data_IF_473189897707
#
_entry.id   IF_473189897707
#
_cell.length_a   1.000
_cell.length_b   1.000
_cell.length_c   1.000
_cell.angle_alpha   90.00
_cell.angle_beta   90.00
_cell.angle_gamma   90.00
#
_symmetry.space_group_name_H-M   'P 1'
#
loop_
_entity.id
_entity.type
_entity.pdbx_description
1 polymer ?
#
# COMPACT_ATOMS: atom_id res chain seq x y z
N UNK A 1 8.50 -0.90 -25.28
CA UNK A 1 7.21 -1.10 -24.87
C UNK A 1 7.52 -1.88 -23.48
N UNK A 2 7.18 -1.70 -22.33
CA UNK A 2 7.72 -1.60 -21.34
C UNK A 2 6.88 -3.38 -20.77
N UNK A 3 8.34 -3.74 -20.12
CA UNK A 3 7.81 -5.55 -19.96
C UNK A 3 7.74 -5.52 -18.79
N UNK A 4 6.42 -5.19 -17.47
CA UNK A 4 6.31 -5.18 -16.62
C UNK A 4 6.46 -7.06 -15.72
N UNK A 5 6.99 -6.48 -14.27
CA UNK A 5 7.39 -7.90 -13.62
C UNK A 5 6.67 -7.55 -12.21
N UNK A 6 5.41 -8.80 -12.01
CA UNK A 6 5.02 -8.33 -10.42
C UNK A 6 5.98 -9.55 -9.29
N UNK A 7 7.23 -8.77 -9.00
CA UNK A 7 7.90 -9.09 -8.27
C UNK A 7 8.04 -9.54 -6.46
N UNK A 8 7.12 -9.86 -6.29
CA UNK A 8 7.39 -9.86 -4.83
C UNK A 8 8.16 -11.12 -4.51
N UNK A 9 8.32 -11.98 -5.14
CA UNK A 9 9.47 -12.79 -4.96
C UNK A 9 9.47 -13.92 -4.01
N UNK A 10 8.03 -14.21 -3.34
CA UNK A 10 7.66 -15.08 -2.46
C UNK A 10 8.68 -16.31 -2.87
N UNK A 11 8.71 -17.12 -1.43
CA UNK A 11 9.39 -18.60 -1.01
C UNK A 11 8.05 -19.46 -1.71
N UNK A 12 8.46 -20.22 -1.99
CA UNK A 12 7.68 -21.51 -2.03
C UNK A 12 6.77 -21.65 -0.83
N UNK A 13 5.81 -22.67 -0.51
CA UNK A 13 4.58 -22.70 0.34
C UNK A 13 4.74 -22.11 1.76
N UNK A 14 5.10 -20.88 1.69
CA UNK A 14 4.88 -19.96 2.43
C UNK A 14 3.98 -18.51 1.99
N UNK A 15 3.29 -17.74 3.37
CA UNK A 15 1.95 -17.07 3.14
C UNK A 15 2.85 -15.95 2.49
N UNK A 16 2.00 -15.16 1.60
CA UNK A 16 2.33 -13.53 1.52
C UNK A 16 2.37 -12.58 2.32
N UNK A 17 3.44 -12.68 2.95
CA UNK A 17 3.69 -11.46 3.50
C UNK A 17 3.92 -9.92 3.47
N UNK A 18 2.67 -8.90 2.46
CA UNK A 18 3.21 -8.05 2.00
C UNK A 18 4.24 -6.92 2.87
N UNK A 19 3.83 -6.68 3.92
CA UNK A 19 5.31 -5.47 4.00
C UNK A 19 6.34 -6.12 4.19
N UNK A 20 6.87 -7.31 4.21
CA UNK A 20 8.22 -7.87 4.15
C UNK A 20 8.53 -8.58 2.99
N UNK A 21 9.02 -8.03 2.00
CA UNK A 21 9.57 -9.17 0.88
C UNK A 21 10.80 -9.71 1.28
N UNK A 22 10.66 -11.17 0.28
CA UNK A 22 11.93 -12.05 0.73
C UNK A 22 13.16 -11.41 0.11
N UNK A 23 14.18 -11.67 1.01
CA UNK A 23 16.20 -10.97 0.50
C UNK A 23 16.11 -11.66 -0.96
N UNK A 24 16.75 -10.49 -1.42
CA UNK A 24 17.33 -10.24 -2.68
C UNK A 24 18.68 -10.94 -3.18
N UNK A 25 18.57 -11.71 -4.33
CA UNK A 25 19.45 -12.36 -4.82
C UNK A 25 20.32 -12.29 -6.26
N UNK A 26 21.30 -12.20 -6.63
CA UNK A 26 21.56 -11.79 -7.90
C UNK A 26 21.38 -12.65 -9.26
N UNK A 27 21.50 -13.82 -8.75
CA UNK A 27 20.31 -14.56 -9.17
C UNK A 27 19.17 -13.86 -10.21
N UNK A 28 17.98 -13.51 -9.44
CA UNK A 28 16.75 -13.17 -9.66
C UNK A 28 17.51 -12.46 -11.18
N UNK A 29 18.44 -11.36 -11.20
CA UNK A 29 18.52 -10.40 -11.82
C UNK A 29 18.84 -11.19 -13.14
N UNK A 30 19.90 -12.31 -12.87
CA UNK A 30 19.39 -13.12 -14.57
C UNK A 30 18.59 -13.38 -14.77
N UNK A 31 17.44 -14.36 -14.44
CA UNK A 31 15.73 -14.43 -14.77
C UNK A 31 15.13 -13.42 -15.08
N UNK A 32 15.49 -12.01 -14.80
CA UNK A 32 14.71 -10.88 -15.10
C UNK A 32 15.79 -10.61 -16.26
N UNK A 33 16.52 -10.66 -16.91
CA UNK A 33 17.71 -10.20 -17.95
C UNK A 33 16.72 -11.22 -18.73
N UNK A 34 16.32 -12.90 -18.68
CA UNK A 34 16.03 -13.90 -19.92
C UNK A 34 14.93 -13.30 -20.08
N UNK A 35 13.69 -13.03 -19.24
CA UNK A 35 12.50 -12.00 -19.25
C UNK A 35 12.45 -11.20 -19.95
N UNK A 36 13.56 -10.58 -20.17
CA UNK A 36 14.09 -9.26 -20.64
C UNK A 36 12.99 -7.84 -20.39
N UNK A 37 12.87 -8.17 -18.96
CA UNK A 37 11.98 -7.15 -18.17
C UNK A 37 12.37 -6.07 -18.17
N UNK A 38 11.51 -5.41 -18.13
CA UNK A 38 12.09 -3.17 -17.64
C UNK A 38 12.14 -2.24 -16.85
N UNK A 39 10.59 -3.40 -16.25
CA UNK A 39 10.07 -2.55 -14.71
C UNK A 39 9.92 -3.57 -14.12
N UNK A 40 9.59 -3.62 -12.54
CA UNK A 40 9.33 -4.07 -11.40
C UNK A 40 8.26 -3.62 -10.47
N UNK A 41 7.39 -4.42 -10.44
CA UNK A 41 6.42 -3.37 -9.74
C UNK A 41 5.78 -4.14 -8.58
N UNK A 42 5.68 -3.79 -7.35
CA UNK A 42 5.16 -4.50 -5.87
C UNK A 42 6.66 -5.35 -5.84
N UNK A 43 7.40 -4.35 -5.80
CA UNK A 43 9.03 -5.27 -6.00
C UNK A 43 10.01 -4.88 -5.30
N UNK A 44 10.19 -3.96 -4.61
CA UNK A 44 10.74 -3.66 -3.32
C UNK A 44 10.65 -2.53 -2.45
N UNK A 45 11.70 -2.81 -0.94
CA UNK A 45 10.97 -1.94 0.25
C UNK A 45 9.88 -1.75 0.67
N UNK A 46 8.68 -2.64 0.98
CA UNK A 46 7.60 -2.70 1.86
C UNK A 46 7.45 -2.53 3.42
N UNK A 47 8.72 -2.43 4.29
CA UNK A 47 8.85 -2.32 5.36
C UNK A 47 8.80 -1.26 5.91
N UNK A 48 8.36 -0.41 5.14
CA UNK A 48 7.79 1.14 5.81
C UNK A 48 6.34 0.29 6.94
N UNK A 49 5.50 -0.08 6.17
CA UNK A 49 4.58 -0.77 6.88
C UNK A 49 4.36 -1.37 8.66
N UNK A 50 5.74 -2.10 8.90
CA UNK A 50 6.15 -2.72 10.03
C UNK A 50 6.94 -1.36 10.58
N UNK A 51 8.06 -0.74 10.58
CA UNK A 51 8.30 0.74 10.69
C UNK A 51 9.51 1.21 10.46
N UNK A 52 9.91 2.41 10.19
CA UNK A 52 11.04 3.09 9.17
C UNK A 52 12.25 2.69 9.35
N UNK A 53 12.71 2.35 11.02
CA UNK A 53 14.65 1.60 11.05
C UNK A 53 13.81 0.41 10.36
N UNK A 54 13.00 -0.91 10.45
CA UNK A 54 12.61 -1.59 9.44
C UNK A 54 12.78 -1.90 8.12
N UNK A 55 12.38 -0.98 7.55
CA UNK A 55 12.34 -0.04 6.46
C UNK A 55 13.83 0.01 5.78
N UNK A 56 14.52 0.77 6.58
CA UNK A 56 15.88 0.98 6.89
C UNK A 56 17.29 -0.33 6.74
N UNK A 57 16.82 -1.54 7.19
CA UNK A 57 16.91 -2.58 7.60
C UNK A 57 17.12 -3.45 5.73
N UNK A 58 15.77 -3.05 5.93
CA UNK A 58 15.53 -4.19 4.16
C UNK A 58 16.81 -3.09 3.13
N UNK A 59 16.90 -1.66 3.19
CA UNK A 59 16.98 -0.67 2.49
C UNK A 59 18.59 -1.32 2.10
N UNK A 60 19.46 -0.93 3.55
CA UNK A 60 20.56 -0.83 3.98
C UNK A 60 21.61 -1.42 4.71
N UNK A 61 20.60 -2.55 5.31
CA UNK A 61 21.14 -3.44 6.22
C UNK A 61 22.20 -4.17 5.90
N UNK A 62 23.18 -4.62 6.54
CA UNK A 62 24.31 -5.55 6.11
C UNK A 62 23.76 -7.14 5.80
N UNK A 63 23.97 -7.38 5.08
CA UNK A 63 24.17 -9.23 4.54
C UNK A 63 25.09 -9.81 4.76
N UNK A 64 24.81 -10.76 6.09
CA UNK A 64 25.96 -11.85 6.10
C UNK A 64 27.05 -12.02 5.77
N UNK A 65 28.30 -12.15 5.52
CA UNK A 65 29.12 -13.22 4.24
C UNK A 65 28.62 -14.40 4.04
N UNK A 66 28.30 -15.07 4.72
CA UNK A 66 27.74 -16.59 4.18
C UNK A 66 26.74 -16.54 3.61
N UNK A 67 25.76 -15.22 3.59
CA UNK A 67 24.86 -15.35 2.47
C UNK A 67 25.26 -14.43 0.82
N UNK A 68 26.24 -13.31 1.62
CA UNK A 68 26.88 -12.63 0.12
C UNK A 68 27.57 -13.90 -0.80
N UNK A 69 27.92 -15.15 -0.20
CA UNK A 69 28.64 -16.40 -1.04
C UNK A 69 27.69 -17.26 -2.23
N UNK A 70 26.35 -16.78 -1.73
CA UNK A 70 25.22 -17.37 -2.20
C UNK A 70 24.46 -16.19 -3.13
N UNK A 71 25.36 -14.60 -2.91
CA UNK A 71 24.44 -13.61 -3.82
C UNK A 71 23.77 -12.98 -3.22
N UNK A 72 23.07 -13.43 -2.17
CA UNK A 72 22.76 -12.40 -1.31
C UNK A 72 23.20 -10.72 -1.30
N UNK A 73 21.97 -10.08 -1.62
CA UNK A 73 22.39 -8.18 -1.33
C UNK A 73 20.69 -7.86 -0.65
N UNK A 74 21.87 -6.34 -0.21
CA UNK A 74 20.07 -5.80 0.62
C UNK A 74 19.71 -4.73 -1.05
N UNK A 75 17.95 -4.59 -0.53
CA UNK A 75 17.71 -4.18 -1.39
C UNK A 75 18.16 -3.22 -2.00
N UNK A 76 19.06 -1.57 -1.77
CA UNK A 76 20.07 -0.80 -2.59
C UNK A 76 20.58 -1.34 -3.59
N UNK A 77 21.52 -2.24 -3.62
CA UNK A 77 22.55 -3.20 -4.02
C UNK A 77 22.00 -3.83 -5.32
N UNK A 78 20.85 -4.32 -4.86
CA UNK A 78 19.85 -5.10 -5.46
C UNK A 78 19.48 -4.20 -7.13
N UNK A 79 18.67 -2.65 -6.52
CA UNK A 79 18.25 -1.86 -7.38
C UNK A 79 19.45 -1.14 -7.63
N UNK A 80 20.71 -1.09 -7.69
CA UNK A 80 21.95 -0.68 -8.49
C UNK A 80 22.18 -1.80 -9.67
N UNK A 81 21.67 -2.99 -9.16
CA UNK A 81 22.45 -3.82 -10.29
C UNK A 81 21.33 -3.74 -11.38
N UNK A 82 20.18 -4.01 -11.14
CA UNK A 82 19.00 -4.10 -11.90
C UNK A 82 19.46 -3.06 -12.77
N UNK A 83 19.74 -1.11 -12.14
CA UNK A 83 19.56 -0.21 -12.89
C UNK A 83 20.45 -0.50 -13.99
N UNK A 84 22.06 -1.01 -14.23
CA UNK A 84 23.09 -1.50 -15.28
C UNK A 84 22.35 -1.66 -16.19
N UNK A 85 21.48 -2.62 -16.26
CA UNK A 85 20.50 -3.22 -17.23
C UNK A 85 19.20 -2.60 -17.38
N UNK A 86 19.19 -1.68 -16.93
CA UNK A 86 17.82 -1.33 -18.11
C UNK A 86 16.71 -1.29 -16.86
N UNK A 87 16.68 -1.73 -16.07
CA UNK A 87 15.61 -2.77 -15.12
C UNK A 87 14.82 -1.01 -13.87
N UNK A 88 13.73 -0.68 -14.51
CA UNK A 88 13.20 -0.11 -13.53
C UNK A 88 12.56 -0.48 -12.30
N UNK A 89 12.96 -0.59 -10.77
CA UNK A 89 12.11 -1.16 -9.80
C UNK A 89 11.56 0.07 -8.84
N UNK A 90 10.42 -0.49 -8.69
CA UNK A 90 9.54 0.67 -8.40
C UNK A 90 9.49 0.26 -6.62
N UNK A 91 9.79 1.01 -5.88
CA UNK A 91 9.43 0.85 -3.81
C UNK A 91 7.82 0.83 -3.86
N UNK A 92 7.08 -0.10 -2.62
CA UNK A 92 5.83 0.17 -3.04
C UNK A 92 5.33 0.75 -1.47
N UNK A 93 5.09 1.49 -1.46
CA UNK A 93 4.37 2.28 -0.18
C UNK A 93 3.19 2.00 0.14
N UNK A 94 2.68 1.07 1.13
CA UNK A 94 1.54 0.10 0.83
C UNK A 94 0.55 1.31 2.62
N UNK A 95 -0.34 2.54 1.82
CA UNK A 95 -0.71 3.28 1.81
C UNK A 95 -1.92 2.83 3.18
N UNK A 96 -2.44 1.34 3.02
CA UNK A 96 -3.55 1.17 3.90
C UNK A 96 -3.03 0.52 5.12
N UNK A 97 -2.07 -0.10 4.82
CA UNK A 97 -1.55 -0.87 6.05
C UNK A 97 -0.33 -0.96 7.17
N UNK A 98 -1.04 -0.89 8.45
CA UNK A 98 -0.22 -0.54 9.43
C UNK A 98 -0.27 -2.25 10.33
N UNK A 99 1.23 -2.38 10.32
CA UNK A 99 1.60 -3.98 10.64
C UNK A 99 1.73 -4.22 12.35
N UNK A 100 1.92 -4.70 12.91
CA UNK A 100 2.29 -5.72 14.13
C UNK A 100 2.52 -6.94 13.72
N UNK A 101 3.47 -7.23 14.36
CA UNK A 101 4.00 -8.35 14.24
C UNK A 101 5.05 -9.21 15.21
N UNK A 102 4.48 -10.59 15.69
CA UNK A 102 4.68 -11.13 17.09
C UNK A 102 6.32 -11.60 16.85
N UNK A 103 6.90 -11.02 18.05
CA UNK A 103 8.72 -11.37 17.88
C UNK A 103 8.72 -11.63 19.21
N UNK A 104 10.16 -11.99 19.30
CA UNK A 104 10.82 -12.74 20.20
C UNK A 104 12.10 -12.15 20.39
N UNK A 105 12.55 -11.31 21.62
CA UNK A 105 14.01 -11.00 21.66
C UNK A 105 14.50 -11.72 23.06
N UNK A 106 15.80 -11.16 23.04
CA UNK A 106 16.96 -12.10 23.64
C UNK A 106 16.50 -11.04 25.26
N UNK A 107 16.92 -11.54 26.39
CA UNK A 107 16.58 -10.63 27.45
C UNK A 107 16.77 -9.60 27.57
N UNK A 108 17.85 -8.95 27.02
CA UNK A 108 18.52 -7.76 27.32
C UNK A 108 17.68 -6.70 26.26
N UNK A 109 17.29 -7.66 25.18
CA UNK A 109 16.66 -6.35 24.17
C UNK A 109 17.35 -5.94 23.28
N UNK A 110 18.25 -6.53 22.92
CA UNK A 110 19.39 -6.03 21.97
C UNK A 110 19.35 -6.62 20.58
N UNK A 111 18.34 -7.57 20.58
CA UNK A 111 18.59 -8.78 19.28
C UNK A 111 17.17 -9.77 19.13
N UNK A 112 16.72 -9.26 17.98
CA UNK A 112 15.66 -10.25 17.63
C UNK A 112 15.81 -11.35 17.35
N UNK A 113 14.91 -12.33 17.63
CA UNK A 113 15.31 -13.95 17.98
C UNK A 113 14.44 -14.97 16.74
N UNK A 114 12.95 -13.88 16.88
CA UNK A 114 12.39 -14.94 15.92
C UNK A 114 11.16 -13.48 15.77
N UNK A 115 10.58 -13.13 14.63
CA UNK A 115 9.94 -12.38 13.93
C UNK A 115 8.94 -12.91 13.22
N UNK A 116 7.39 -12.83 13.10
CA UNK A 116 6.19 -13.16 12.54
C UNK A 116 6.40 -14.99 12.61
N UNK A 117 6.82 -15.68 12.78
CA UNK A 117 7.65 -17.24 12.59
C UNK A 117 7.96 -17.48 14.02
N UNK A 118 7.17 -17.48 15.49
CA UNK A 118 7.64 -17.44 16.51
C UNK A 118 8.15 -19.37 17.01
N UNK A 119 8.90 -19.02 17.92
CA UNK A 119 9.73 -21.05 17.58
C UNK A 119 9.69 -21.00 19.69
N UNK A 120 9.68 -20.27 20.55
CA UNK A 120 10.33 -20.45 22.23
C UNK A 120 11.51 -20.05 22.24
N UNK A 121 12.43 -19.19 21.11
CA UNK A 121 13.48 -18.82 21.22
C UNK A 121 13.92 -18.03 22.10
N UNK A 122 12.92 -16.63 23.17
CA UNK A 122 13.62 -15.51 23.91
C UNK A 122 11.76 -15.10 24.28
N UNK A 123 11.63 -13.83 25.01
CA UNK A 123 10.99 -13.06 25.49
C UNK A 123 9.67 -13.22 24.32
N UNK A 124 8.95 -13.16 24.67
CA UNK A 124 7.86 -12.94 23.39
C UNK A 124 7.19 -11.54 23.84
N UNK A 125 7.13 -10.66 22.41
CA UNK A 125 6.67 -9.30 22.30
C UNK A 125 5.89 -8.96 21.08
N UNK A 126 5.68 -7.83 20.61
CA UNK A 126 5.28 -7.06 19.62
C UNK A 126 6.31 -6.48 18.86
N UNK A 127 6.27 -6.34 17.56
CA UNK A 127 7.74 -5.33 17.09
C UNK A 127 6.49 -4.71 15.90
N UNK A 128 6.04 -3.45 15.33
CA UNK A 128 5.04 -2.90 14.59
C UNK A 128 5.44 -1.19 15.06
N UNK A 129 4.51 -0.49 14.32
CA UNK A 129 4.31 0.94 14.40
C UNK A 129 4.41 1.80 15.94
N UNK A 130 3.38 0.48 16.68
CA UNK A 130 3.36 1.01 18.08
C UNK A 130 4.32 1.05 18.86
N UNK A 131 5.48 -0.14 18.90
CA UNK A 131 6.52 0.06 19.63
C UNK A 131 7.57 0.79 19.19
N UNK A 132 7.85 1.36 17.72
CA UNK A 132 8.44 2.02 17.22
C UNK A 132 8.16 3.40 17.17
N UNK A 133 6.59 4.09 17.63
CA UNK A 133 5.98 5.30 17.70
C UNK A 133 6.77 5.78 19.05
N UNK A 134 6.17 4.58 20.34
CA UNK A 134 6.68 4.89 21.45
C UNK A 134 8.07 4.39 21.86
N UNK A 135 9.25 4.75 20.81
CA UNK A 135 10.31 4.63 21.06
C UNK A 135 10.60 3.11 22.16
N UNK A 136 10.23 1.86 22.08
CA UNK A 136 10.07 1.08 23.14
C UNK A 136 11.66 0.04 22.97
N UNK A 137 11.94 0.11 22.13
CA UNK A 137 13.36 -0.48 21.79
C UNK A 137 15.03 0.21 21.68
N UNK A 138 15.11 0.41 22.35
CA UNK A 138 16.11 1.46 21.66
C UNK A 138 17.13 0.90 21.21
N UNK A 139 17.79 -0.33 21.62
CA UNK A 139 18.54 -1.01 21.15
C UNK A 139 18.69 -1.57 19.54
N UNK A 140 17.75 -1.86 19.55
CA UNK A 140 17.51 -2.48 18.16
C UNK A 140 16.37 -1.40 16.75
N UNK A 141 16.11 -0.41 17.36
CA UNK A 141 15.49 0.52 16.63
C UNK A 141 16.11 2.12 16.72
N UNK A 142 16.48 2.67 15.84
CA UNK A 142 16.49 3.93 16.02
C UNK A 142 15.21 4.92 16.66
N UNK A 143 15.04 6.01 16.66
CA UNK A 143 14.07 6.56 17.98
C UNK A 143 13.30 7.11 16.81
N UNK A 144 12.18 7.16 17.31
CA UNK A 144 11.36 8.22 16.39
C UNK A 144 11.73 9.75 15.49
N UNK A 145 12.77 10.51 16.82
CA UNK A 145 13.32 11.87 16.50
C UNK A 145 14.34 11.74 15.59
N UNK A 146 14.80 10.58 15.16
CA UNK A 146 15.57 10.45 13.91
C UNK A 146 14.81 10.32 12.79
N UNK A 147 14.04 10.52 12.51
CA UNK A 147 12.96 10.85 11.21
C UNK A 147 11.94 11.78 11.36
N UNK A 148 11.71 12.43 12.68
CA UNK A 148 10.99 13.20 12.89
C UNK A 148 11.08 14.36 14.22
N UNK A 149 12.60 14.61 13.62
CA UNK A 149 13.49 15.76 14.44
C UNK A 149 12.03 16.41 15.64
N UNK A 150 11.35 16.97 15.33
CA UNK A 150 10.00 17.67 15.96
C UNK A 150 8.99 17.08 16.74
N UNK A 151 9.25 15.65 16.69
CA UNK A 151 8.48 14.78 16.72
C UNK A 151 7.01 14.58 15.77
N UNK A 152 6.40 14.15 16.03
CA UNK A 152 4.83 14.15 14.87
C UNK A 152 3.68 14.89 15.68
N UNK A 153 2.54 15.48 15.17
CA UNK A 153 1.23 16.01 15.95
C UNK A 153 0.15 15.82 15.52
N UNK A 154 -0.70 15.79 16.20
CA UNK A 154 -2.11 15.43 15.21
C UNK A 154 -2.56 16.81 14.69
N UNK A 155 -3.80 16.79 14.42
CA UNK A 155 -4.73 18.26 13.63
C UNK A 155 -4.63 18.99 14.85
N UNK A 156 -5.03 18.69 16.02
CA UNK A 156 -5.06 19.60 17.49
C UNK A 156 -3.74 19.82 18.13
N UNK A 157 -2.84 19.65 17.59
CA UNK A 157 -1.32 19.83 18.18
C UNK A 157 -0.59 19.19 18.81
N UNK A 158 -1.21 18.05 19.41
CA UNK A 158 -1.33 17.39 20.67
C UNK A 158 0.38 16.18 19.53
N UNK A 159 1.04 15.43 20.80
CA UNK A 159 2.05 14.81 20.40
C UNK A 159 1.59 13.59 20.43
N UNK A 160 2.16 13.06 19.03
CA UNK A 160 1.83 11.52 18.43
C UNK A 160 2.85 10.30 19.32
N UNK A 161 2.71 9.20 19.83
CA UNK A 161 3.52 8.22 20.63
C UNK A 161 3.08 6.85 20.35
N UNK A 162 1.94 6.82 19.56
CA UNK A 162 1.24 5.38 19.09
C UNK A 162 0.54 5.72 17.91
N UNK A 163 1.19 5.50 16.60
CA UNK A 163 0.65 5.51 15.09
C UNK A 163 -0.03 5.06 14.66
N UNK A 164 -0.61 3.42 15.47
CA UNK A 164 -1.72 3.12 15.12
C UNK A 164 -3.03 2.89 15.57
N UNK A 165 -2.80 3.75 17.35
CA UNK A 165 -4.07 4.37 17.61
C UNK A 165 -4.41 5.77 16.81
N UNK A 166 -3.47 6.44 16.49
CA UNK A 166 -3.56 7.97 16.04
C UNK A 166 -4.50 7.65 14.68
N UNK A 167 -3.72 6.89 13.87
CA UNK A 167 -3.85 6.86 12.31
C UNK A 167 -4.90 5.67 11.80
N UNK A 168 -5.28 4.77 12.77
CA UNK A 168 -5.92 3.92 12.13
C UNK A 168 -7.31 4.44 12.11
N UNK A 169 -8.22 3.72 11.01
CA UNK A 169 -8.99 3.86 10.56
C UNK A 169 -10.10 2.81 11.42
N UNK A 170 -11.75 4.00 11.88
CA UNK A 170 -12.31 3.36 13.00
C UNK A 170 -13.98 3.38 12.88
N UNK A 171 -14.30 2.10 12.30
CA UNK A 171 -16.07 2.15 12.20
C UNK A 171 -16.45 3.04 12.89
N UNK A 172 -18.45 2.82 12.59
CA UNK A 172 -19.16 4.14 13.30
C UNK A 172 -18.99 3.76 14.80
N UNK A 173 -18.67 2.66 15.40
CA UNK A 173 -18.84 2.33 16.35
C UNK A 173 -17.70 2.60 17.19
N UNK A 174 -16.49 3.35 16.73
CA UNK A 174 -15.41 3.43 17.42
C UNK A 174 -14.18 2.35 17.08
N UNK A 175 -14.57 1.26 16.52
CA UNK A 175 -13.84 0.38 16.68
C UNK A 175 -12.64 0.13 15.49
N UNK A 176 -11.10 -0.11 15.62
CA UNK A 176 -10.63 -0.11 14.66
C UNK A 176 -10.57 -1.16 13.17
N UNK A 177 -10.27 -0.34 12.27
CA UNK A 177 -10.88 -1.54 10.76
C UNK A 177 -9.36 -1.95 11.07
N UNK A 178 -9.34 -3.50 10.18
CA UNK A 178 -8.63 -4.55 10.19
C UNK A 178 -8.50 -4.44 8.44
N UNK A 179 -7.16 -4.54 8.19
CA UNK A 179 -7.04 -4.84 6.70
C UNK A 179 -6.96 -6.69 6.50
N UNK A 180 -7.95 -7.29 6.77
CA UNK A 180 -7.79 -8.83 6.94
C UNK A 180 -7.71 -9.26 5.80
N UNK A 181 -7.61 -9.25 4.74
CA UNK A 181 -7.03 -9.42 3.56
C UNK A 181 -6.00 -10.38 3.01
N UNK A 182 -5.23 -9.00 4.00
CA UNK A 182 -3.38 -9.69 4.34
C UNK A 182 -3.36 -10.49 5.35
N UNK A 183 -4.12 -10.40 6.11
CA UNK A 183 -3.71 -11.40 7.42
C UNK A 183 -3.82 -12.74 7.17
N UNK A 184 -2.91 -13.73 7.34
CA UNK A 184 -3.25 -15.18 7.84
C UNK A 184 -3.78 -15.33 8.91
N UNK A 185 -5.08 -15.98 8.68
CA UNK A 185 -6.14 -16.58 10.03
C UNK A 185 -5.47 -17.53 10.45
N UNK A 186 -4.25 -18.50 10.35
CA UNK A 186 -3.41 -19.15 11.32
C UNK A 186 -2.64 -18.58 11.67
N UNK A 187 -1.80 -17.22 11.81
CA UNK A 187 -1.20 -16.35 12.26
C UNK A 187 -1.84 -15.21 13.23
N UNK A 188 -0.87 -14.98 13.98
CA UNK A 188 -1.08 -13.85 14.88
C UNK A 188 -1.13 -12.30 14.46
N UNK A 189 -0.46 -12.43 13.51
CA UNK A 189 -0.24 -10.58 13.14
C UNK A 189 -0.89 -10.10 12.94
N UNK A 190 -0.96 -8.22 12.92
CA UNK A 190 -2.24 -7.57 12.63
C UNK A 190 -1.90 -6.94 12.04
N UNK A 191 -3.17 -6.39 11.02
CA UNK A 191 -2.33 -5.40 10.09
C UNK A 191 -3.92 -4.45 9.91
N UNK A 192 -4.06 -3.07 10.79
CA UNK A 192 -4.65 -2.08 10.79
C UNK A 192 -4.28 -1.78 9.62
N UNK A 193 -5.77 -0.70 9.32
CA UNK A 193 -6.20 -0.06 8.17
C UNK A 193 -6.05 1.13 8.41
N UNK A 194 -5.04 1.79 8.21
CA UNK A 194 -4.44 3.29 8.17
C UNK A 194 -5.23 4.41 7.59
N UNK A 195 -5.80 5.23 7.87
CA UNK A 195 -5.95 6.48 7.21
C UNK A 195 -5.37 7.40 6.48
N UNK A 196 -5.45 7.81 5.22
CA UNK A 196 -4.63 8.31 4.72
C UNK A 196 -5.11 10.13 4.58
N UNK A 197 -6.49 10.59 5.12
CA UNK A 197 -6.88 11.40 5.59
C UNK A 197 -6.27 12.09 7.31
N UNK A 198 -5.59 11.39 8.01
CA UNK A 198 -4.91 11.76 8.67
C UNK A 198 -3.50 12.04 8.34
N UNK A 199 -3.11 13.39 9.11
CA UNK A 199 -1.95 14.00 8.12
C UNK A 199 -0.94 13.42 9.12
N UNK A 200 -0.82 12.57 9.86
CA UNK A 200 0.46 12.36 10.75
C UNK A 200 0.95 11.09 9.97
N UNK A 201 -0.26 10.62 9.51
CA UNK A 201 -0.14 9.01 8.65
C UNK A 201 0.45 9.75 7.17
N UNK A 202 0.10 10.29 7.21
CA UNK A 202 0.77 11.33 5.24
C UNK A 202 2.37 11.69 5.58
N UNK A 203 2.42 12.33 6.99
CA UNK A 203 3.91 12.62 7.20
C UNK A 203 4.44 11.37 7.15
N UNK A 204 4.20 10.31 7.65
CA UNK A 204 4.84 8.64 8.04
C UNK A 204 5.22 8.61 7.04
N UNK A 205 4.35 8.51 5.58
CA UNK A 205 3.78 8.21 4.27
C UNK A 205 5.16 8.35 3.50
N UNK A 206 5.43 9.56 3.67
CA UNK A 206 6.71 10.50 3.46
C UNK A 206 7.62 10.43 3.83
N UNK A 207 8.30 9.73 5.08
CA UNK A 207 9.66 9.30 5.42
C UNK A 207 9.95 8.20 4.60
N UNK A 208 8.86 6.89 4.91
CA UNK A 208 8.63 5.93 3.80
C UNK A 208 9.52 6.25 2.26
N UNK A 209 8.91 7.07 1.78
CA UNK A 209 9.30 7.37 0.03
C UNK A 209 10.59 7.76 0.49
N UNK A 210 10.99 8.88 1.50
CA UNK A 210 12.27 9.34 1.54
C UNK A 210 13.35 7.84 1.53
N UNK A 211 13.14 7.27 2.29
CA UNK A 211 13.97 5.91 2.58
C UNK A 211 13.96 5.08 1.08
N UNK A 212 12.94 4.77 0.33
CA UNK A 212 12.86 4.61 -0.64
C UNK A 212 13.53 5.18 -1.83
N UNK A 213 13.61 6.34 -2.34
CA UNK A 213 14.06 7.33 -3.00
C UNK A 213 15.70 7.57 -2.29
N UNK A 214 15.97 7.66 -1.46
CA UNK A 214 17.89 7.17 -1.37
C UNK A 214 18.50 6.04 -1.33
N UNK A 215 17.35 4.97 -1.24
CA UNK A 215 18.00 3.62 -1.18
C UNK A 215 18.22 3.04 -2.86
N UNK A 216 17.40 4.23 -3.69
CA UNK A 216 17.88 3.46 -5.20
C UNK A 216 16.74 4.05 -6.10
N UNK A 217 15.38 3.51 -6.00
CA UNK A 217 14.27 3.13 -6.56
C UNK A 217 14.25 3.64 -7.77
N UNK A 218 13.69 3.34 -8.84
CA UNK A 218 13.42 4.40 -10.24
C UNK A 218 12.10 4.72 -10.09
N UNK A 219 10.83 4.46 -9.03
CA UNK A 219 9.65 5.06 -9.27
C UNK A 219 9.05 4.33 -7.80
N UNK A 220 7.90 4.87 -7.35
CA UNK A 220 7.16 5.30 -6.37
C UNK A 220 6.28 4.13 -6.39
N UNK A 221 5.61 3.11 -5.94
CA UNK A 221 4.41 2.85 -6.46
C UNK A 221 3.30 3.12 -5.10
N UNK A 222 2.66 4.09 -4.99
CA UNK A 222 1.29 4.09 -4.25
C UNK A 222 0.47 3.21 -3.89
N UNK A 223 0.43 2.75 -3.62
CA UNK A 223 -0.54 0.86 -2.72
C UNK A 223 -1.26 1.43 -2.41
N UNK A 224 -2.80 1.24 -2.96
CA UNK A 224 -4.26 1.32 -2.25
C UNK A 224 -4.75 2.81 -2.49
N UNK A 225 -4.23 3.36 -3.44
CA UNK A 225 -4.74 4.43 -4.45
C UNK A 225 -5.67 5.15 -4.15
N UNK A 226 -6.98 4.38 -3.03
CA UNK A 226 -8.31 4.78 -3.12
C UNK A 226 -8.60 5.23 -1.33
N UNK A 227 -7.77 4.75 -1.05
CA UNK A 227 -7.77 5.39 0.26
C UNK A 227 -8.58 6.15 0.84
N UNK A 228 -9.74 6.25 1.62
CA UNK A 228 -9.74 5.63 2.67
C UNK A 228 -11.14 4.86 2.07
N UNK A 229 -11.61 4.94 0.92
CA UNK A 229 -12.92 4.71 0.47
C UNK A 229 -12.63 3.09 0.41
N UNK A 230 -11.67 2.58 0.51
CA UNK A 230 -11.41 0.91 0.47
C UNK A 230 -11.87 0.60 2.14
N UNK A 231 -12.41 1.17 3.13
CA UNK A 231 -12.73 0.97 4.48
C UNK A 231 -14.25 1.51 4.34
N UNK A 232 -15.36 1.17 2.98
CA UNK A 232 -16.36 1.04 3.19
C UNK A 232 -16.81 -0.03 3.51
N UNK A 233 -16.19 -1.02 2.88
CA UNK A 233 -16.55 -2.59 2.98
C UNK A 233 -16.16 -3.31 4.48
N UNK A 234 -16.02 -2.81 5.43
CA UNK A 234 -16.11 -2.87 6.76
C UNK A 234 -16.79 -1.49 7.89
N UNK A 235 -17.63 -0.63 6.78
CA UNK A 235 -18.66 0.05 7.48
C UNK A 235 -18.06 1.59 7.18
N UNK A 236 -17.08 2.16 6.60
CA UNK A 236 -16.11 3.20 6.20
C UNK A 236 -15.56 3.59 7.58
N UNK A 237 -14.85 4.98 7.49
CA UNK A 237 -13.99 5.58 8.04
C UNK A 237 -14.87 6.63 8.92
N UNK A 238 -14.59 6.56 10.83
CA UNK A 238 -15.32 7.88 11.45
C UNK A 238 -14.41 7.49 12.53
N UNK A 239 -13.15 8.34 12.10
CA UNK A 239 -11.85 8.56 12.89
C UNK A 239 -12.06 10.08 12.97
N UNK A 240 -11.29 11.22 14.04
CA UNK A 240 -11.62 11.87 14.35
C UNK A 240 -11.10 12.77 12.43
N UNK A 241 -10.18 12.72 12.10
CA UNK A 241 -9.93 13.26 10.95
C UNK A 241 -10.92 13.16 9.89
N UNK A 242 -11.27 12.07 9.39
CA UNK A 242 -12.68 11.80 8.30
C UNK A 242 -13.65 12.77 8.82
N UNK A 243 -14.11 12.53 10.10
CA UNK A 243 -15.63 13.36 10.37
C UNK A 243 -15.32 14.96 10.62
N UNK A 244 -13.94 15.49 11.37
CA UNK A 244 -13.80 16.65 10.98
C UNK A 244 -14.12 17.07 9.36
N UNK A 245 -12.87 16.38 8.56
CA UNK A 245 -12.94 16.79 6.98
C UNK A 245 -14.43 16.71 6.71
N UNK A 246 -15.21 15.89 6.58
CA UNK A 246 -16.85 15.59 6.45
C UNK A 246 -17.43 16.95 6.43
N UNK A 247 -17.75 16.99 7.98
CA UNK A 247 -18.23 18.81 8.63
C UNK A 247 -17.72 19.44 7.52
N UNK A 248 -16.33 19.83 7.48
CA UNK A 248 -15.72 21.19 7.10
C UNK A 248 -16.42 20.92 5.52
N UNK A 249 -16.45 19.83 4.96
CA UNK A 249 -17.07 19.79 3.69
C UNK A 249 -18.53 20.06 3.76
N UNK A 250 -19.39 19.86 4.41
CA UNK A 250 -20.37 19.94 4.38
C UNK A 250 -21.09 22.03 4.88
N UNK A 251 -20.15 22.14 5.83
CA UNK A 251 -19.86 23.97 5.81
C UNK A 251 -19.78 24.66 4.74
N UNK A 252 -18.70 23.91 3.75
CA UNK A 252 -18.38 24.65 2.52
C UNK A 252 -19.34 24.34 1.20
N UNK A 253 -19.89 23.54 1.20
CA UNK A 253 -21.56 23.50 0.30
C UNK A 253 -22.33 24.46 -0.16
N UNK A 254 -22.39 25.07 -1.35
CA UNK A 254 -22.88 25.87 -1.48
C UNK A 254 -24.13 25.99 -1.29
N UNK A 255 -25.25 26.98 -0.89
CA UNK A 255 -26.72 26.76 -0.16
C UNK A 255 -27.65 26.17 -1.20
N UNK A 256 -27.14 26.21 -2.68
CA UNK A 256 -28.30 25.96 -3.71
C UNK A 256 -27.86 23.84 -3.89
N UNK A 257 -26.54 23.39 -2.64
CA UNK A 257 -26.27 22.01 -2.98
C UNK A 257 -26.82 21.15 -1.37
N UNK A 258 -26.78 22.63 -0.62
CA UNK A 258 -27.29 21.64 0.82
C UNK A 258 -28.29 20.95 0.65
N UNK A 259 -27.77 19.56 1.15
CA UNK A 259 -29.40 18.51 1.39
C UNK A 259 -30.26 19.26 2.63
N UNK A 260 -31.30 19.43 2.27
CA UNK A 260 -32.30 19.99 3.42
C UNK A 260 -32.36 19.54 4.67
N UNK A 261 -31.88 18.00 5.08
CA UNK A 261 -31.65 17.49 6.32
C UNK A 261 -30.62 18.29 6.92
N UNK A 262 -29.49 19.30 6.34
CA UNK A 262 -28.47 20.05 7.19
C UNK A 262 -29.21 21.43 7.96
N UNK A 263 -29.80 21.32 7.68
CA UNK A 263 -31.11 22.81 8.03
C UNK A 263 -32.06 22.89 9.81
N UNK A 264 -30.70 23.58 10.62
CA UNK A 264 -30.83 23.17 11.90
C UNK A 264 -29.82 22.45 12.28
N UNK A 265 -29.23 21.93 12.01
CA UNK A 265 -28.17 21.10 12.67
C UNK A 265 -26.84 22.09 12.88
N UNK A 266 -26.36 21.82 14.62
CA UNK A 266 -25.12 22.45 14.45
C UNK A 266 -24.00 21.84 14.06
N UNK A 267 -23.70 22.24 12.58
CA UNK A 267 -22.70 21.74 12.12
C UNK A 267 -20.95 21.75 12.82
N UNK A 268 -20.74 22.56 14.09
CA UNK A 268 -19.94 23.14 14.91
C UNK A 268 -19.02 21.64 15.92
N UNK A 269 -20.57 20.71 16.29
CA UNK A 269 -20.17 19.86 16.95
C UNK A 269 -20.93 18.37 16.19
N UNK A 270 -20.90 18.56 14.97
CA UNK A 270 -21.83 17.00 14.41
C UNK A 270 -20.55 16.10 14.22
N UNK A 271 -20.33 15.17 14.35
CA UNK A 271 -20.39 14.11 14.51
C UNK A 271 -21.48 12.80 13.61
N UNK A 272 -20.45 12.44 12.23
CA UNK A 272 -21.52 11.93 10.98
C UNK A 272 -21.96 10.47 11.50
N UNK A 273 -21.09 9.54 12.37
CA UNK A 273 -21.01 8.32 12.73
C UNK A 273 -22.14 8.36 13.76
N UNK A 274 -22.42 9.31 15.18
CA UNK A 274 -22.84 8.97 16.33
C UNK A 274 -24.10 9.68 16.08
N UNK A 275 -24.34 10.62 14.92
CA UNK A 275 -26.07 11.21 14.12
C UNK A 275 -26.43 10.06 14.02
N UNK A 276 -26.07 9.43 12.79
CA UNK A 276 -27.14 8.32 12.07
C UNK A 276 -26.91 6.97 13.20
N UNK A 277 -26.30 6.71 14.01
CA UNK A 277 -26.61 6.05 15.39
C UNK A 277 -27.87 6.21 16.52
N UNK A 278 -27.51 7.45 16.44
CA UNK A 278 -28.81 8.19 17.09
C UNK A 278 -30.21 8.35 16.66
N UNK A 279 -30.00 8.26 15.13
CA UNK A 279 -31.35 7.50 14.75
C UNK A 279 -31.60 6.41 14.26
N UNK A 280 -30.91 5.95 14.93
CA UNK A 280 -31.08 3.94 14.62
C UNK A 280 -30.75 3.42 13.26
N UNK A 281 -29.65 3.87 12.60
CA UNK A 281 -28.82 4.11 11.47
C UNK A 281 -27.55 3.44 11.18
N UNK A 282 -27.36 2.05 11.14
CA UNK A 282 -25.56 1.51 11.11
C UNK A 282 -25.45 1.50 9.79
N UNK A 283 -24.08 2.19 9.33
CA UNK A 283 -23.50 2.49 8.32
C UNK A 283 -22.94 0.63 7.82
N UNK A 284 -22.85 0.14 8.54
CA UNK A 284 -22.77 -1.23 7.83
C UNK A 284 -23.29 -2.36 7.46
N UNK A 285 -25.00 -1.98 7.08
CA UNK A 285 -25.93 -2.57 6.79
C UNK A 285 -26.32 -2.21 5.12
N UNK A 286 -26.97 -0.75 5.63
CA UNK A 286 -27.56 0.17 4.52
C UNK A 286 -26.81 1.23 4.02
N UNK A 287 -25.54 1.22 3.72
CA UNK A 287 -24.91 2.54 3.70
C UNK A 287 -25.70 3.74 2.86
N UNK A 288 -25.91 3.36 2.01
CA UNK A 288 -26.36 3.94 0.43
C UNK A 288 -27.35 4.75 0.60
N UNK A 289 -28.13 4.08 1.81
CA UNK A 289 -29.48 4.98 2.22
C UNK A 289 -29.48 5.92 3.37
N UNK A 290 -27.94 5.46 4.11
CA UNK A 290 -27.96 6.42 5.02
C UNK A 290 -27.89 8.13 4.28
N UNK A 291 -28.38 8.66 5.08
CA UNK A 291 -28.41 10.40 5.30
C UNK A 291 -27.24 10.87 4.90
N UNK A 292 -27.14 11.97 3.88
CA UNK A 292 -25.74 12.08 3.42
C UNK A 292 -24.45 11.30 3.17
N UNK A 293 -25.10 10.08 2.38
CA UNK A 293 -24.08 9.07 2.25
C UNK A 293 -23.23 9.79 1.03
N UNK A 294 -23.90 9.93 0.11
CA UNK A 294 -23.55 10.92 -1.51
C UNK A 294 -22.34 11.78 -1.20
N UNK A 295 -22.81 12.65 -0.07
CA UNK A 295 -22.21 13.71 0.47
C UNK A 295 -20.98 13.12 0.70
N UNK A 296 -20.61 12.07 1.68
CA UNK A 296 -19.44 11.84 2.54
C UNK A 296 -18.72 10.80 1.51
N UNK A 297 -19.46 10.13 0.60
CA UNK A 297 -18.47 9.55 -0.52
C UNK A 297 -17.90 10.32 -1.93
N UNK A 298 -18.73 11.61 -1.83
CA UNK A 298 -18.42 12.76 -2.92
C UNK A 298 -16.67 13.88 -2.11
N UNK A 299 -17.13 13.51 -0.50
CA UNK A 299 -16.17 14.15 0.23
C UNK A 299 -14.72 12.99 0.13
N UNK A 300 -15.24 11.99 0.53
CA UNK A 300 -13.97 10.93 0.21
C UNK A 300 -12.99 11.02 -1.08
N UNK A 301 -14.00 10.79 -2.16
CA UNK A 301 -12.90 10.90 -3.62
C UNK A 301 -12.23 12.06 -3.50
N UNK A 302 -13.00 13.43 -3.38
CA UNK A 302 -12.07 14.64 -3.09
C UNK A 302 -11.13 14.78 -2.98
N UNK A 303 -11.00 13.93 -1.05
CA UNK A 303 -9.50 13.80 -0.29
C UNK A 303 -8.78 12.86 -0.79
N UNK A 304 -9.21 11.79 -1.55
CA UNK A 304 -7.90 10.75 -1.98
C UNK A 304 -7.41 11.67 -3.37
N UNK A 305 -8.61 12.31 -3.95
CA UNK A 305 -7.46 13.06 -4.95
C UNK A 305 -6.34 14.02 -4.51
N UNK A 306 -6.85 14.68 -3.26
CA UNK A 306 -5.62 15.51 -2.80
C UNK A 306 -4.59 15.22 -2.61
N UNK A 307 -5.14 13.80 -1.73
CA UNK A 307 -3.84 13.28 -0.60
C UNK A 307 -3.15 12.72 -1.27
N UNK A 308 -3.68 11.58 -2.38
CA UNK A 308 -2.82 10.95 -3.39
C UNK A 308 -1.94 12.11 -4.57
N UNK A 309 -1.85 12.99 -4.59
CA UNK A 309 -1.55 14.32 -5.32
C UNK A 309 -0.24 14.92 -4.49
N UNK A 310 -0.92 14.77 -3.23
CA UNK A 310 0.62 15.66 -2.57
C UNK A 310 1.72 14.23 -1.96
N UNK A 311 1.25 13.04 -1.82
CA UNK A 311 2.32 12.23 -1.80
C UNK A 311 2.96 11.87 -3.11
N UNK A 312 2.39 11.84 -4.14
CA UNK A 312 2.79 11.93 -5.22
C UNK A 312 3.65 12.98 -6.03
N UNK A 313 3.45 14.27 -5.84
CA UNK A 313 4.00 15.67 -6.19
C UNK A 313 5.23 15.76 -5.00
N UNK A 314 5.02 15.10 -3.56
CA UNK A 314 6.66 14.99 -2.53
C UNK A 314 7.88 14.15 -3.21
N UNK A 315 6.72 12.81 -3.70
CA UNK A 315 8.14 11.86 -4.33
C UNK A 315 9.00 12.73 -5.06
N UNK A 316 8.51 13.52 -5.80
CA UNK A 316 8.96 14.45 -7.08
C UNK A 316 9.75 15.48 -6.49
N UNK A 317 9.72 15.80 -5.64
CA UNK A 317 10.16 16.83 -5.03
C UNK A 317 11.20 16.83 -4.52
N UNK A 318 11.06 15.42 -3.63
CA UNK A 318 12.16 15.27 -2.69
C UNK A 318 13.25 14.37 -3.55
N UNK A 319 12.74 13.87 -4.88
CA UNK A 319 13.80 13.04 -5.42
C UNK A 319 14.64 14.20 -6.45
N UNK A 320 13.97 15.36 -6.50
CA UNK A 320 15.06 16.56 -6.82
C UNK A 320 15.81 17.08 -6.05
N UNK A 321 15.71 17.32 -4.51
CA UNK A 321 16.48 17.57 -3.67
C UNK A 321 17.30 17.26 -3.88
N UNK A 322 17.13 15.49 -4.25
CA UNK A 322 18.68 14.55 -3.55
C UNK A 322 19.37 14.58 -5.14
N UNK A 323 19.19 15.14 -6.10
CA UNK A 323 19.31 15.37 -7.60
C UNK A 323 19.09 13.95 -8.22
N UNK A 324 17.55 13.20 -8.38
CA UNK A 324 17.20 11.94 -8.87
C UNK A 324 15.72 12.14 -9.49
N UNK A 325 15.14 11.32 -10.65
CA UNK A 325 14.03 11.49 -10.94
C UNK A 325 13.67 10.09 -10.74
N UNK A 326 11.99 10.33 -9.99
CA UNK A 326 11.48 9.26 -9.75
C UNK A 326 9.91 9.11 -10.68
N UNK A 327 9.88 7.92 -11.06
CA UNK A 327 8.51 7.63 -11.81
C UNK A 327 7.40 7.55 -10.45
N UNK A 328 5.80 8.17 -10.64
CA UNK A 328 4.95 7.80 -9.96
C UNK A 328 4.08 6.70 -10.25
N UNK A 329 3.83 5.95 -9.64
CA UNK A 329 2.31 5.47 -9.92
C UNK A 329 1.77 4.57 -8.76
N UNK A 330 0.63 4.29 -8.89
CA UNK A 330 -0.17 3.97 -7.76
C UNK A 330 -0.59 2.86 -8.16
N UNK A 331 -1.84 1.90 -6.95
CA UNK A 331 -2.39 0.46 -7.69
C UNK A 331 -3.90 0.83 -7.89
N UNK A 332 -4.03 1.35 -9.44
CA UNK A 332 -5.62 1.56 -9.63
C UNK A 332 -6.11 0.20 -9.55
N UNK A 333 -7.32 -0.48 -8.56
CA UNK A 333 -7.87 -1.71 -8.25
C UNK A 333 -9.05 -1.83 -8.91
N UNK A 334 -8.76 -2.92 -10.47
CA UNK A 334 -9.53 -2.66 -11.39
C UNK A 334 -10.47 -1.48 -11.85
N UNK A 335 -9.28 -0.25 -12.42
CA UNK A 335 -9.22 0.54 -12.66
C UNK A 335 -11.08 1.36 -12.41
N UNK A 336 -11.71 1.06 -11.77
CA UNK A 336 -12.66 1.46 -11.08
C UNK A 336 -12.88 3.40 -11.45
N UNK A 337 -13.26 3.26 -12.29
CA UNK A 337 -13.36 5.25 -12.82
C UNK A 337 -13.24 6.67 -12.04
N UNK A 338 -14.85 6.48 -11.85
CA UNK A 338 -15.20 7.24 -10.67
C UNK A 338 -14.02 7.20 -9.27
N UNK A 339 -13.67 6.19 -8.96
CA UNK A 339 -12.40 6.63 -7.80
C UNK A 339 -11.11 6.88 -8.43
N UNK A 340 -10.36 6.43 -9.43
CA UNK A 340 -8.90 6.52 -9.45
C UNK A 340 -8.86 7.62 -11.15
N UNK A 341 -10.04 8.09 -11.83
CA UNK A 341 -9.29 8.67 -12.84
C UNK A 341 -9.00 10.13 -12.24
N UNK A 342 -9.51 10.53 -11.68
CA UNK A 342 -8.99 11.90 -10.66
C UNK A 342 -7.36 11.57 -10.71
N UNK A 343 -7.07 10.55 -9.78
CA UNK A 343 -5.80 10.29 -10.13
C UNK A 343 -4.78 10.10 -10.83
N UNK A 344 -4.78 9.95 -12.24
CA UNK A 344 -4.59 9.43 -13.28
C UNK A 344 -3.45 10.65 -13.62
N UNK A 345 -3.75 12.04 -13.70
CA UNK A 345 -3.34 12.68 -14.46
C UNK A 345 -1.78 13.23 -13.04
N UNK A 346 -1.76 12.59 -11.77
CA UNK A 346 -0.65 12.33 -11.06
C UNK A 346 0.01 11.23 -11.01
N UNK A 347 0.21 11.02 -12.30
CA UNK A 347 1.05 9.26 -11.62
C UNK A 347 1.44 9.35 -13.69
N UNK A 348 2.73 8.80 -13.63
CA UNK A 348 3.54 8.60 -15.32
C UNK A 348 3.54 7.26 -15.79
N UNK A 349 3.01 6.28 -15.15
CA UNK A 349 2.36 4.80 -15.91
C UNK A 349 1.36 4.02 -14.80
N UNK A 350 0.22 3.70 -15.24
CA UNK A 350 -1.06 2.79 -14.55
C UNK A 350 -0.22 2.01 -14.32
N UNK A 351 -0.37 1.35 -12.84
CA UNK A 351 -0.55 0.09 -12.38
C UNK A 351 -1.89 0.02 -11.86
N UNK A 352 -2.23 -1.34 -12.26
CA UNK A 352 -3.82 -2.09 -12.12
C UNK A 352 -3.84 -3.60 -11.79
N UNK A 353 -4.49 -3.64 -10.50
CA UNK A 353 -4.52 -5.26 -10.41
C UNK A 353 -6.21 -5.23 -10.66
N UNK A 354 -5.96 -6.55 -11.60
CA UNK A 354 -7.51 -7.07 -12.41
C UNK A 354 -8.09 -7.69 -11.47
N UNK A 355 -9.68 -7.62 -10.92
CA UNK A 355 -10.25 -8.30 -10.06
C UNK A 355 -10.85 -9.52 -10.66
N UNK A 356 -10.95 -9.94 -11.73
CA UNK A 356 -11.44 -11.20 -11.87
C UNK A 356 -10.18 -11.44 -13.50
N UNK A 357 -9.55 -12.08 -13.41
CA UNK A 357 -8.70 -12.53 -14.55
C UNK A 357 -9.38 -13.76 -15.83
N UNK A 358 -9.79 -13.59 -16.70
CA UNK A 358 -10.61 -14.43 -17.54
C UNK A 358 -9.52 -14.86 -18.93
N UNK A 359 -9.67 -16.48 -19.17
CA UNK A 359 -8.96 -16.77 -20.03
C UNK A 359 -9.19 -15.51 -21.78
N UNK A 360 -9.88 -14.76 -21.48
CA UNK A 360 -10.25 -13.89 -22.56
C UNK A 360 -11.45 -12.72 -22.41
N UNK A 361 -10.48 -11.60 -22.20
CA UNK A 361 -11.10 -10.30 -21.82
C UNK A 361 -10.85 -9.07 -22.83
N UNK A 362 -11.02 -8.74 -23.94
CA UNK A 362 -10.34 -7.84 -24.95
C UNK A 362 -11.62 -6.62 -24.37
N UNK A 363 -12.96 -6.28 -23.98
CA UNK A 363 -13.38 -5.18 -23.87
C UNK A 363 -13.05 -4.40 -22.40
N UNK A 364 -12.39 -5.34 -21.73
CA UNK A 364 -11.87 -4.51 -20.37
C UNK A 364 -10.13 -4.14 -20.73
N UNK A 365 -9.63 -4.99 -21.52
CA UNK A 365 -8.46 -4.59 -22.10
C UNK A 365 -8.30 -3.24 -22.76
N UNK A 366 -9.27 -3.18 -23.78
CA UNK A 366 -9.76 -2.13 -24.28
C UNK A 366 -10.11 -0.88 -23.44
N UNK A 367 -10.66 -1.11 -22.32
CA UNK A 367 -11.39 -0.26 -21.38
C UNK A 367 -9.88 0.09 -20.47
N UNK A 368 -9.37 -0.37 -20.35
CA UNK A 368 -7.49 -0.11 -19.71
C UNK A 368 -7.07 0.72 -20.61
N UNK A 369 -6.69 0.54 -21.71
CA UNK A 369 -5.71 1.44 -22.95
C UNK A 369 -6.88 2.72 -23.05
N UNK A 370 -7.87 2.87 -23.21
CA UNK A 370 -8.95 3.66 -23.12
C UNK A 370 -8.22 4.95 -21.51
N UNK A 371 -8.21 4.04 -20.37
CA UNK A 371 -8.15 4.77 -18.88
C UNK A 371 -6.90 5.54 -19.05
N UNK A 372 -5.59 4.73 -19.41
CA UNK A 372 -3.81 4.93 -19.30
C UNK A 372 -4.42 6.37 -20.50
N UNK A 373 -4.76 6.50 -21.55
CA UNK A 373 -4.50 7.33 -22.71
C UNK A 373 -3.32 6.65 -23.22
N UNK A 374 -2.12 7.74 -23.56
CA UNK A 374 -0.91 7.65 -24.03
C UNK A 374 0.01 7.50 -22.41
N UNK A 375 -0.29 6.99 -21.70
CA UNK A 375 0.53 6.57 -20.74
C UNK A 375 0.91 4.97 -20.78
N UNK A 376 1.95 4.43 -20.41
CA UNK A 376 1.68 2.72 -20.33
C UNK A 376 1.31 2.36 -19.06
N UNK A 377 1.00 1.06 -19.62
CA UNK A 377 -0.09 0.27 -18.18
C UNK A 377 0.73 -0.94 -17.85
N UNK A 378 0.67 -1.21 -17.08
CA UNK A 378 0.85 -2.76 -16.30
C UNK A 378 -0.29 -3.71 -15.51
N UNK A 379 -0.73 -4.48 -15.85
CA UNK A 379 -1.65 -5.36 -15.57
C UNK A 379 -1.41 -6.40 -14.39
N UNK A 380 -1.49 -6.42 -13.65
CA UNK A 380 -1.22 -7.48 -12.46
C UNK A 380 -2.83 -8.22 -12.78
N UNK A 381 -2.43 -9.72 -12.45
CA UNK A 381 -3.85 -10.30 -11.99
C UNK A 381 -3.95 -10.35 -10.47
N UNK A 382 -5.02 -10.71 -10.48
CA UNK A 382 -5.58 -10.74 -8.95
C UNK A 382 -5.15 -12.31 -8.54
N UNK A 383 -4.43 -12.99 -7.96
CA UNK A 383 -4.11 -14.77 -7.19
C UNK A 383 -4.85 -15.30 -6.88
N UNK A 384 -5.92 -14.55 -6.77
CA UNK A 384 -7.44 -15.31 -5.90
C UNK A 384 -8.51 -15.19 -6.77
N UNK A 385 -8.49 -14.70 -7.83
CA UNK A 385 -9.91 -14.49 -8.80
C UNK A 385 -9.73 -15.54 -9.92
N UNK A 386 -10.66 -15.55 -10.60
CA UNK A 386 -10.68 -15.84 -12.12
C UNK A 386 -10.44 -16.97 -12.03
N UNK A 387 -9.57 -17.51 -13.12
CA UNK A 387 -8.80 -18.56 -14.42
C UNK A 387 -7.29 -19.01 -13.27
N UNK A 388 -6.93 -17.83 -12.23
CA UNK A 388 -5.55 -17.99 -11.76
C UNK A 388 -5.44 -19.38 -10.75
N UNK A 389 -5.95 -19.64 -10.34
CA UNK A 389 -6.32 -21.19 -9.55
C UNK A 389 -5.90 -22.24 -10.34
N UNK A 390 -6.96 -22.33 -11.74
CA UNK A 390 -7.25 -23.89 -12.18
C UNK A 390 -6.04 -23.37 -13.10
N UNK A 391 -5.15 -22.22 -13.59
CA UNK A 391 -3.75 -22.04 -14.46
C UNK A 391 -2.72 -22.70 -14.07
N UNK A 392 -2.25 -22.40 -12.69
CA UNK A 392 -1.65 -22.60 -12.09
C UNK A 392 -1.75 -24.04 -11.52
N UNK A 393 -2.68 -24.93 -11.41
CA UNK A 393 -2.91 -26.10 -11.44
C UNK A 393 -2.30 -26.80 -13.03
N UNK A 394 -2.73 -25.77 -13.69
CA UNK A 394 -2.29 -26.82 -15.33
C UNK A 394 -0.79 -26.65 -15.09
N UNK A 395 -0.49 -25.50 -15.04
CA UNK A 395 1.28 -25.12 -14.91
C UNK A 395 2.42 -26.02 -14.67
N UNK A 396 1.70 -26.33 -13.21
CA UNK A 396 2.71 -27.13 -12.48
C UNK A 396 2.60 -28.62 -12.93
N UNK A 397 1.82 -29.34 -13.96
CA UNK A 397 1.65 -30.50 -14.76
C UNK A 397 2.47 -30.00 -15.89
N UNK A 398 2.37 -28.95 -16.72
CA UNK A 398 3.69 -28.80 -17.99
C UNK A 398 2.22 -28.13 -18.56
N UNK A 399 1.09 -27.58 -18.45
CA UNK A 399 0.12 -27.59 -19.48
C UNK A 399 -0.59 -26.84 -18.84
N UNK A 400 -1.27 -25.67 -19.87
CA UNK A 400 -1.83 -24.18 -19.37
C UNK A 400 -0.66 -22.85 -20.04
N UNK A 401 0.57 -23.73 -20.85
CA UNK A 401 1.36 -22.03 -20.96
C UNK A 401 1.22 -21.31 -21.99
N UNK A 402 0.35 -22.34 -22.81
CA UNK A 402 -0.76 -21.50 -24.26
C UNK A 402 -1.53 -20.35 -23.78
N UNK A 403 -2.54 -20.73 -22.86
CA UNK A 403 -3.09 -19.80 -21.74
C UNK A 403 -2.97 -18.88 -21.20
N UNK A 404 -1.77 -18.98 -20.77
CA UNK A 404 -0.77 -17.69 -19.99
C UNK A 404 -0.17 -16.71 -20.75
N UNK A 405 0.63 -17.15 -22.12
CA UNK A 405 0.93 -16.84 -23.39
C UNK A 405 -0.04 -16.03 -23.89
N UNK A 406 -1.40 -16.65 -24.36
CA UNK A 406 -2.84 -15.64 -24.91
C UNK A 406 -2.88 -14.43 -23.97
N UNK A 407 -3.06 -14.52 -22.92
CA UNK A 407 -3.22 -13.39 -21.76
C UNK A 407 -2.06 -11.88 -22.21
N UNK A 408 -0.56 -12.71 -21.89
CA UNK A 408 -0.13 -11.66 -22.25
C UNK A 408 -0.32 -11.01 -23.97
N UNK A 409 -0.33 -12.21 -24.89
CA UNK A 409 -0.46 -11.12 -26.26
C UNK A 409 -1.92 -10.99 -26.17
N UNK A 410 -3.46 -10.86 -25.56
CA UNK A 410 -4.24 -10.26 -25.62
C UNK A 410 -4.04 -8.71 -24.86
N UNK A 411 -3.27 -8.73 -23.57
CA UNK A 411 -3.12 -7.23 -24.07
C UNK A 411 -1.94 -6.69 -24.28
N UNK A 412 -1.16 -7.24 -25.19
CA UNK A 412 0.23 -6.76 -25.82
C UNK A 412 -0.71 -6.33 -27.23
N UNK A 413 -1.66 -6.92 -27.61
CA UNK A 413 -2.71 -6.46 -28.36
C UNK A 413 -3.72 -5.18 -28.59
N UNK A 414 -4.14 -4.98 -27.10
CA UNK A 414 -4.63 -4.00 -27.07
C UNK A 414 -3.97 -2.96 -26.03
N UNK A 415 -2.94 -2.68 -26.41
CA UNK A 415 -1.59 -1.18 -25.73
C UNK A 415 -1.62 -1.55 -24.00
N UNK A 416 -1.86 -2.67 -23.53
CA UNK A 416 -1.39 -2.98 -22.05
C UNK A 416 -0.35 -3.79 -22.13
N UNK A 417 0.08 -4.13 -21.10
CA UNK A 417 1.21 -4.94 -20.31
C UNK A 417 0.51 -5.80 -19.28
N UNK A 418 0.12 -7.03 -19.26
CA UNK A 418 0.30 -8.00 -18.28
C UNK A 418 1.55 -8.22 -17.52
N UNK A 419 1.50 -8.08 -16.49
CA UNK A 419 2.84 -8.63 -15.72
C UNK A 419 3.09 -10.04 -15.96
N UNK A 420 4.50 -10.19 -15.87
CA UNK A 420 4.55 -11.96 -15.45
C UNK A 420 4.94 -12.22 -13.65
N UNK A 421 4.30 -13.11 -13.43
CA UNK A 421 4.77 -13.03 -11.64
C UNK A 421 6.00 -13.77 -11.49
N UNK A 422 6.70 -13.16 -10.51
CA UNK A 422 8.14 -14.00 -10.39
C UNK A 422 7.79 -14.12 -8.53
N UNK A 423 8.15 -15.67 -8.45
CA UNK A 423 7.93 -16.06 -7.12
C UNK A 423 7.74 -17.46 -7.50
N UNK A 424 6.70 -18.27 -6.08
CA UNK A 424 6.24 -19.15 -6.03
C UNK A 424 4.64 -19.11 -6.73
#
# INVERSE_FOLDING_TARGET
MIRGVYFDAWFPRQHCYHPSLPGRRLRMIDDLLDYRATTLVWSALGGGSISLPYLEQEAFGEIDPRFRFYGFVNDSEFIQECQKHGIQVFGIVFEVQGWEMPAELNEDESRVLALNELRGAGKRTWMGLREFSGNRYPKLWAPLEKYFPKGLFNSNGEPVTDLIEECVSRDIYGEPCHARWVECTDREHQCYMMDRNNPVWREYLKAVIRIQIDAGVAGIQLDEAELPITTFQYGGCFCSECVQGFRDYLIALPEEQRPPELNGLNLKDFHYGKWLLDQGLDFKQDRESAPFFWEYHRFQIHQIKRYFGELADYARQYAAEVKREVLVSGNFFNLVAHWYYPLEPKVDLIITEMRNTRYRQPSWYRYVAGFAGEKPVIVVENPYGGVIPELIEMLKVGKGYDLFRISLYEAAALCANISVPYGS
#
